data_IF_828946845542
#
_entry.id   IF_828946845542
#
_cell.length_a   1.000
_cell.length_b   1.000
_cell.length_c   1.000
_cell.angle_alpha   90.00
_cell.angle_beta   90.00
_cell.angle_gamma   90.00
#
_symmetry.space_group_name_H-M   'P 1'
#
loop_
_entity.id
_entity.type
_entity.pdbx_description
1 polymer ?
#
# COMPACT_ATOMS: atom_id res chain seq x y z
N UNK A 1 8.96 7.55 -22.46
CA UNK A 1 7.58 6.25 -22.63
C UNK A 1 8.45 5.28 -21.99
N UNK A 2 9.90 5.25 -22.05
CA UNK A 2 10.48 3.87 -21.21
C UNK A 2 10.82 3.91 -19.72
N UNK A 3 10.58 5.11 -18.98
CA UNK A 3 11.24 5.03 -17.54
C UNK A 3 9.31 4.58 -17.31
N UNK A 4 8.61 4.90 -17.96
CA UNK A 4 6.99 4.71 -17.02
C UNK A 4 7.05 2.77 -17.21
N UNK A 5 7.24 2.44 -18.39
CA UNK A 5 7.33 0.70 -18.64
C UNK A 5 8.20 0.22 -17.93
N UNK A 6 9.90 0.68 -17.38
CA UNK A 6 10.38 0.29 -16.44
C UNK A 6 9.84 0.10 -14.79
N UNK A 7 9.14 0.91 -14.55
CA UNK A 7 8.53 0.80 -13.08
C UNK A 7 7.53 -0.31 -12.97
N UNK A 8 6.71 -0.22 -14.54
CA UNK A 8 5.47 -1.55 -14.37
C UNK A 8 6.65 -2.85 -13.34
N UNK A 9 7.70 -3.14 -15.27
CA UNK A 9 8.03 -4.39 -15.22
C UNK A 9 9.14 -4.57 -13.79
N UNK A 10 9.40 -3.50 -13.22
CA UNK A 10 10.27 -3.50 -11.79
C UNK A 10 9.35 -3.95 -10.98
N UNK A 11 8.39 -3.73 -10.67
CA UNK A 11 7.15 -3.89 -9.74
C UNK A 11 6.66 -5.01 -10.05
N UNK A 12 6.36 -5.71 -11.23
CA UNK A 12 6.42 -6.98 -11.49
C UNK A 12 7.25 -8.20 -10.96
N UNK A 13 8.43 -7.87 -11.45
CA UNK A 13 9.91 -8.62 -11.09
C UNK A 13 9.74 -8.62 -9.44
N UNK A 14 9.53 -8.06 -9.04
CA UNK A 14 9.77 -7.67 -7.29
C UNK A 14 8.53 -8.39 -6.34
N UNK A 15 7.39 -8.72 -6.87
CA UNK A 15 5.75 -8.86 -6.69
C UNK A 15 5.95 -10.65 -5.85
N UNK A 16 5.64 -11.04 -4.56
CA UNK A 16 5.54 -12.28 -4.24
C UNK A 16 6.74 -12.82 -3.82
N UNK A 17 6.75 -14.22 -3.22
CA UNK A 17 7.78 -14.76 -2.82
C UNK A 17 9.26 -14.87 -4.00
N UNK A 18 8.66 -15.47 -5.32
CA UNK A 18 9.46 -15.58 -6.64
C UNK A 18 10.45 -14.07 -6.87
N UNK A 19 9.56 -12.96 -6.24
CA UNK A 19 10.38 -11.25 -6.33
C UNK A 19 11.67 -11.12 -5.54
N UNK A 20 12.35 -12.74 -4.87
CA UNK A 20 12.62 -12.23 -3.71
C UNK A 20 14.37 -11.78 -4.31
N UNK A 21 14.72 -12.78 -4.86
CA UNK A 21 16.28 -12.36 -5.05
C UNK A 21 16.37 -10.92 -6.08
N UNK A 22 15.42 -10.75 -6.57
CA UNK A 22 15.05 -9.51 -7.37
C UNK A 22 15.41 -8.41 -6.50
N UNK A 23 14.11 -8.76 -5.45
CA UNK A 23 14.74 -7.18 -4.58
C UNK A 23 16.00 -7.10 -3.91
N UNK A 24 16.45 -8.44 -3.56
CA UNK A 24 18.32 -8.21 -2.29
C UNK A 24 19.56 -7.50 -4.41
N UNK A 25 18.32 -8.13 -5.34
CA UNK A 25 19.46 -7.67 -6.61
C UNK A 25 19.11 -6.15 -6.41
N UNK A 26 17.88 -5.59 -6.84
CA UNK A 26 17.74 -4.16 -6.72
C UNK A 26 18.46 -3.64 -5.80
N UNK A 27 18.52 -4.10 -4.15
CA UNK A 27 19.19 -3.28 -3.50
C UNK A 27 20.90 -3.01 -3.32
N UNK A 28 21.27 -4.06 -3.98
CA UNK A 28 22.81 -4.38 -4.18
C UNK A 28 23.09 -3.51 -5.38
N UNK A 29 22.18 -3.33 -6.32
CA UNK A 29 22.95 -2.13 -7.56
C UNK A 29 22.50 -0.94 -7.43
N UNK A 30 21.98 -0.20 -6.11
CA UNK A 30 21.75 0.73 -5.56
C UNK A 30 20.10 1.56 -5.65
N UNK A 31 19.12 0.70 -6.05
CA UNK A 31 18.14 0.81 -6.58
C UNK A 31 16.83 1.75 -5.45
N UNK A 32 17.83 1.71 -4.27
CA UNK A 32 17.23 2.50 -3.42
C UNK A 32 17.34 3.99 -3.46
N UNK A 33 18.01 4.55 -4.21
CA UNK A 33 18.61 6.03 -4.67
C UNK A 33 18.11 6.50 -5.84
N UNK A 34 16.82 5.15 -6.07
CA UNK A 34 16.38 5.35 -7.51
C UNK A 34 15.05 5.17 -7.02
N UNK A 35 14.39 4.55 -6.25
CA UNK A 35 12.49 4.78 -5.75
C UNK A 35 12.39 5.40 -4.94
N UNK A 36 13.25 6.01 -3.80
CA UNK A 36 12.80 6.75 -2.79
C UNK A 36 13.25 8.16 -3.35
N UNK A 37 13.37 8.93 -4.34
CA UNK A 37 13.31 10.29 -4.89
C UNK A 37 11.69 9.90 -5.82
N UNK A 38 11.20 8.94 -6.31
CA UNK A 38 10.29 8.57 -6.99
C UNK A 38 8.77 8.43 -6.17
N UNK A 39 8.87 8.05 -4.96
CA UNK A 39 8.05 7.88 -3.50
C UNK A 39 8.39 9.53 -2.94
N UNK A 40 9.06 9.85 -2.87
CA UNK A 40 9.22 11.30 -2.13
C UNK A 40 8.09 12.26 -3.16
N UNK A 41 8.43 12.21 -4.80
CA UNK A 41 7.68 13.34 -5.50
C UNK A 41 7.59 12.92 -6.74
N UNK A 42 6.27 12.32 -7.16
CA UNK A 42 5.64 12.36 -8.36
C UNK A 42 5.86 12.99 -9.70
N UNK A 43 6.61 12.06 -10.89
CA UNK A 43 6.83 13.10 -11.56
C UNK A 43 5.78 13.99 -12.06
N UNK A 44 5.58 15.41 -12.50
CA UNK A 44 4.73 15.45 -12.99
C UNK A 44 4.32 15.30 -14.60
N UNK A 45 3.12 15.14 -15.66
CA UNK A 45 2.97 14.41 -16.65
C UNK A 45 3.65 15.88 -17.33
N UNK A 46 4.46 15.39 -18.38
CA UNK A 46 5.01 16.31 -18.83
C UNK A 46 4.82 16.58 -20.47
N UNK A 47 3.64 15.35 -21.02
CA UNK A 47 2.96 15.18 -21.85
C UNK A 47 1.59 14.17 -21.97
N UNK A 48 0.82 14.46 -22.89
CA UNK A 48 -0.59 13.73 -22.82
C UNK A 48 -0.58 12.02 -22.60
N UNK A 49 0.61 11.74 -22.67
CA UNK A 49 1.00 10.20 -22.37
C UNK A 49 1.79 10.02 -21.63
N UNK A 50 1.53 9.72 -19.83
CA UNK A 50 2.19 9.12 -19.22
C UNK A 50 1.11 8.67 -18.08
N UNK A 51 1.70 7.53 -17.12
CA UNK A 51 0.75 7.52 -16.00
C UNK A 51 0.19 8.22 -15.18
N UNK A 52 -1.12 8.11 -14.94
CA UNK A 52 -1.84 9.09 -13.56
C UNK A 52 -0.80 8.77 -12.87
N UNK A 53 -1.20 9.81 -11.25
CA UNK A 53 -0.22 10.13 -10.27
C UNK A 53 -0.57 9.14 -9.66
N UNK A 54 -1.75 8.73 -9.48
CA UNK A 54 -1.96 7.23 -8.98
C UNK A 54 -1.24 6.00 -9.03
N UNK A 55 -1.37 5.93 -10.39
CA UNK A 55 -0.59 4.67 -11.19
C UNK A 55 1.01 4.45 -10.61
N UNK A 56 1.58 5.82 -10.87
CA UNK A 56 2.99 6.00 -10.45
C UNK A 56 2.99 5.70 -8.52
N UNK A 57 2.32 6.30 -7.68
CA UNK A 57 2.05 6.18 -6.13
C UNK A 57 2.10 4.55 -6.17
N UNK A 58 0.94 3.90 -6.88
CA UNK A 58 0.80 2.61 -6.82
C UNK A 58 1.49 1.53 -7.25
N UNK A 59 2.34 1.60 -7.98
CA UNK A 59 3.37 1.01 -8.53
C UNK A 59 4.88 1.05 -7.74
N UNK A 60 5.37 2.32 -7.18
CA UNK A 60 6.27 2.63 -6.11
C UNK A 60 5.75 2.47 -4.84
N UNK A 61 4.77 1.90 -4.31
CA UNK A 61 4.22 1.35 -3.12
C UNK A 61 4.00 -0.26 -3.61
N UNK A 62 3.94 -0.32 -4.19
CA UNK A 62 3.81 -2.07 -4.29
C UNK A 62 5.36 -2.35 -4.71
N UNK A 63 6.21 -1.50 -4.76
CA UNK A 63 7.77 -1.88 -5.02
C UNK A 63 8.40 -2.11 -3.54
N UNK A 64 8.04 -1.04 -2.86
CA UNK A 64 8.23 -0.89 -1.56
C UNK A 64 8.01 -1.92 -0.71
N UNK A 65 6.69 -2.35 -0.52
CA UNK A 65 5.70 -3.14 0.29
C UNK A 65 6.27 -4.94 -0.45
N UNK A 66 6.63 -5.19 -1.76
CA UNK A 66 7.64 -6.74 -2.04
C UNK A 66 9.03 -6.26 -1.40
N UNK A 67 9.88 -5.47 -1.06
CA UNK A 67 10.87 -5.35 -0.34
C UNK A 67 10.86 -5.31 0.50
N UNK A 68 10.03 -4.72 1.44
CA UNK A 68 9.54 -5.14 2.86
C UNK A 68 9.26 -6.38 3.55
N UNK A 69 8.29 -7.27 2.66
CA UNK A 69 7.71 -8.60 2.22
C UNK A 69 9.46 -9.22 2.24
N UNK A 70 10.16 -8.74 1.30
CA UNK A 70 10.78 -10.05 0.70
C UNK A 70 12.30 -10.33 1.33
N UNK A 71 12.88 -9.02 1.60
CA UNK A 71 14.32 -8.12 2.42
C UNK A 71 14.59 -8.81 3.11
N UNK A 72 15.60 -9.51 3.59
CA UNK A 72 16.57 -10.26 5.14
C UNK A 72 17.52 -9.78 5.55
N UNK A 73 18.15 -9.62 6.22
CA UNK A 73 19.66 -9.17 6.35
C UNK A 73 19.89 -7.87 5.95
N UNK A 74 21.25 -7.24 5.56
CA UNK A 74 21.57 -6.33 5.71
C UNK A 74 21.10 -5.28 4.58
N UNK A 75 20.13 -6.15 3.23
CA UNK A 75 19.15 -5.38 2.56
C UNK A 75 18.46 -4.84 3.39
N UNK A 76 17.37 -5.50 3.96
CA UNK A 76 16.49 -4.83 5.02
C UNK A 76 17.00 -3.93 5.82
N UNK A 77 18.10 -3.76 6.47
CA UNK A 77 18.80 -3.20 7.31
C UNK A 77 18.92 -1.59 6.65
N UNK A 78 19.29 -1.60 5.55
CA UNK A 78 19.78 -0.69 4.27
C UNK A 78 18.17 -0.09 3.83
N UNK A 79 17.16 -0.76 3.59
CA UNK A 79 15.78 -0.62 3.06
C UNK A 79 15.03 0.33 4.78
N UNK A 80 15.04 -0.09 5.89
CA UNK A 80 14.90 0.67 6.93
C UNK A 80 15.27 1.80 7.28
N UNK A 81 17.00 1.84 7.26
CA UNK A 81 17.09 3.37 7.42
C UNK A 81 16.90 4.17 6.45
N UNK A 82 16.33 4.06 5.09
CA UNK A 82 15.32 4.77 4.42
C UNK A 82 14.43 5.38 5.15
N UNK A 83 13.77 4.97 5.63
CA UNK A 83 12.96 5.59 6.57
C UNK A 83 12.97 6.40 8.07
N UNK A 84 14.19 6.20 8.66
CA UNK A 84 14.76 6.96 9.90
C UNK A 84 15.54 8.32 8.98
N UNK A 85 15.81 8.09 7.99
CA UNK A 85 16.91 9.09 7.35
C UNK A 85 15.82 10.78 7.18
N UNK A 86 16.93 12.11 7.51
CA UNK A 86 15.93 13.14 7.53
C UNK A 86 14.88 13.63 8.00
N UNK A 87 15.13 12.98 9.80
CA UNK A 87 14.24 13.05 10.76
C UNK A 87 12.72 12.39 10.30
N UNK A 88 13.08 11.48 9.93
CA UNK A 88 11.31 10.16 8.94
C UNK A 88 11.08 10.47 8.25
N UNK A 89 11.52 11.34 7.25
CA UNK A 89 10.48 12.36 5.93
C UNK A 89 10.11 11.30 5.25
N UNK A 90 10.04 10.31 5.49
CA UNK A 90 9.48 9.13 4.21
C UNK A 90 8.10 8.80 5.04
N UNK A 91 8.40 8.62 6.55
CA UNK A 91 7.40 8.26 7.21
C UNK A 91 5.67 9.72 6.97
N UNK A 92 6.46 10.95 6.84
CA UNK A 92 5.81 11.89 6.44
C UNK A 92 4.95 11.96 5.54
N UNK A 93 5.95 11.58 4.42
CA UNK A 93 5.36 11.39 3.03
C UNK A 93 4.58 10.01 3.00
N UNK A 94 4.60 8.92 3.54
CA UNK A 94 3.67 7.86 3.63
C UNK A 94 2.42 7.93 4.38
N UNK A 95 1.91 8.91 5.41
CA UNK A 95 1.57 9.47 6.14
C UNK A 95 0.52 10.43 5.08
N UNK A 96 1.00 11.30 4.36
CA UNK A 96 0.17 12.45 3.45
C UNK A 96 -0.13 11.19 2.70
N UNK A 97 0.35 10.41 2.04
CA UNK A 97 -0.37 9.17 1.17
C UNK A 97 -1.24 8.48 1.89
N UNK A 98 -1.61 8.21 3.12
CA UNK A 98 -2.14 7.60 3.70
C UNK A 98 -3.03 8.44 3.64
N UNK A 99 -3.07 9.46 4.38
CA UNK A 99 -4.89 10.93 4.41
C UNK A 99 -5.26 10.98 3.02
N UNK A 100 -4.25 10.81 1.94
CA UNK A 100 -4.71 11.57 0.68
C UNK A 100 -5.73 10.45 -0.27
N UNK A 101 -5.10 8.73 0.43
CA UNK A 101 -6.28 8.08 -0.28
C UNK A 101 -7.41 7.30 0.63
N UNK A 102 -7.18 7.80 1.79
CA UNK A 102 -8.43 7.55 2.88
C UNK A 102 -9.28 8.24 2.75
N UNK A 103 -8.84 9.53 2.40
CA UNK A 103 -10.46 10.48 2.31
C UNK A 103 -11.02 10.31 0.72
N UNK A 104 -10.60 10.01 -0.69
CA UNK A 104 -10.29 9.17 -1.36
C UNK A 104 -11.57 8.03 -1.48
N UNK A 105 -11.33 6.95 -0.67
CA UNK A 105 -11.71 5.89 -0.08
C UNK A 105 -13.01 6.44 0.40
N UNK A 106 -12.83 7.22 1.44
CA UNK A 106 -14.24 7.26 2.20
C UNK A 106 -15.10 8.10 1.53
N UNK A 107 -14.90 9.02 0.33
CA UNK A 107 -15.81 9.62 -0.15
C UNK A 107 -16.49 8.68 -1.11
N UNK A 108 -16.05 7.29 -1.69
CA UNK A 108 -16.64 6.34 -2.80
C UNK A 108 -17.39 5.91 -1.61
N UNK A 109 -16.73 5.10 -0.78
CA UNK A 109 -17.75 4.35 0.51
C UNK A 109 -18.96 5.33 0.71
N UNK A 110 -18.98 6.81 1.06
CA UNK A 110 -20.16 7.19 1.61
C UNK A 110 -21.29 7.42 0.11
N UNK A 111 -20.61 7.83 -0.93
CA UNK A 111 -21.74 7.55 -2.04
C UNK A 111 -22.10 6.27 -2.61
N UNK A 112 -21.61 5.19 -2.29
CA UNK A 112 -21.90 3.32 -2.51
C UNK A 112 -22.70 3.18 -1.01
N UNK A 113 -22.55 3.78 -0.01
CA UNK A 113 -23.34 3.29 1.20
C UNK A 113 -24.73 4.17 0.59
N UNK A 114 -24.89 5.55 0.40
CA UNK A 114 -25.98 6.20 0.05
C UNK A 114 -26.48 5.15 -1.06
N UNK A 115 -25.92 4.94 -2.06
CA UNK A 115 -26.71 4.15 -2.94
C UNK A 115 -27.20 2.77 -3.02
N UNK A 116 -26.52 2.18 -1.76
CA UNK A 116 -27.00 0.78 -1.50
C UNK A 116 -28.32 1.29 -0.15
N UNK A 117 -28.65 1.89 0.39
CA UNK A 117 -29.73 2.40 0.99
C UNK A 117 -30.79 3.24 0.07
N UNK A 118 -30.24 3.68 -1.23
CA UNK A 118 -31.24 4.12 -1.89
C UNK A 118 -32.08 2.99 -2.74
N UNK A 119 -31.32 2.21 -2.89
CA UNK A 119 -31.16 0.45 -3.67
C UNK A 119 -32.52 -0.48 -2.87
N UNK A 120 -32.23 -0.29 -1.07
CA UNK A 120 -32.64 -1.02 -0.49
C UNK A 120 -34.38 -0.24 -0.16
N UNK A 121 -34.27 1.08 -0.27
CA UNK A 121 -35.57 2.00 0.13
C UNK A 121 -36.93 1.65 -1.19
N UNK A 122 -36.00 1.27 -2.53
CA UNK A 122 -36.98 0.73 -3.76
C UNK A 122 -36.88 -0.65 -3.78
N UNK A 123 -36.70 -1.54 -2.65
CA UNK A 123 -36.72 -2.99 -2.86
C UNK A 123 -35.73 -3.76 -3.75
N UNK A 124 -35.18 -2.90 -4.27
CA UNK A 124 -33.85 -3.85 -5.27
C UNK A 124 -33.00 -4.63 -4.30
N UNK A 125 -32.80 -5.63 -5.02
CA UNK A 125 -31.85 -6.31 -3.82
C UNK A 125 -30.10 -6.31 -4.88
N UNK A 126 -29.85 -6.09 -3.67
CA UNK A 126 -27.57 -5.89 -3.79
C UNK A 126 -27.65 -7.37 -3.91
N UNK A 127 -27.19 -7.48 -5.56
CA UNK A 127 -26.44 -8.79 -6.19
C UNK A 127 -25.04 -8.52 -5.82
N UNK A 128 -24.60 -10.08 -6.25
CA UNK A 128 -22.91 -10.14 -6.39
C UNK A 128 -22.22 -9.12 -7.31
N UNK A 129 -23.16 -9.13 -7.92
CA UNK A 129 -22.63 -8.26 -9.53
C UNK A 129 -22.50 -6.99 -8.85
N UNK A 130 -23.38 -6.19 -8.40
CA UNK A 130 -23.23 -4.77 -8.04
C UNK A 130 -22.49 -4.69 -6.46
N UNK A 131 -22.06 -5.65 -5.78
CA UNK A 131 -20.87 -5.63 -4.89
C UNK A 131 -19.49 -5.50 -5.69
N UNK A 132 -19.22 -6.45 -7.56
CA UNK A 132 -18.03 -6.23 -7.73
C UNK A 132 -18.10 -4.65 -8.18
N UNK A 133 -19.36 -4.10 -8.78
CA UNK A 133 -19.09 -2.87 -9.48
C UNK A 133 -18.50 -1.52 -8.05
N UNK A 134 -19.34 -2.09 -6.99
CA UNK A 134 -18.92 -0.99 -5.61
C UNK A 134 -17.02 -1.51 -5.34
N UNK A 135 -16.67 -3.08 -5.50
CA UNK A 135 -15.32 -2.62 -5.11
C UNK A 135 -14.58 -1.83 -6.40
N UNK A 136 -15.08 -2.46 -7.68
CA UNK A 136 -14.12 -1.61 -8.95
C UNK A 136 -14.06 0.12 -8.34
N UNK A 137 -15.24 0.68 -8.27
CA UNK A 137 -15.10 1.97 -7.43
C UNK A 137 -14.31 2.40 -6.56
N UNK A 138 -14.47 1.55 -5.46
CA UNK A 138 -13.02 1.76 -4.48
C UNK A 138 -11.56 1.69 -5.24
N UNK A 139 -11.56 0.70 -6.10
CA UNK A 139 -10.16 0.44 -6.63
C UNK A 139 -9.82 1.89 -7.36
N UNK A 140 -10.84 2.38 -8.05
CA UNK A 140 -10.62 3.53 -8.97
C UNK A 140 -10.38 5.16 -8.21
N UNK A 141 -11.37 4.67 -7.21
CA UNK A 141 -10.81 5.78 -5.78
C UNK A 141 -9.74 5.66 -5.21
N UNK A 142 -8.39 4.53 -5.17
CA UNK A 142 -7.63 4.12 -5.18
C UNK A 142 -7.24 3.28 -3.67
N UNK A 143 -8.17 2.51 -3.56
CA UNK A 143 -8.08 1.19 -2.26
C UNK A 143 -6.62 0.69 -2.37
N UNK A 144 -6.39 0.25 -3.65
CA UNK A 144 -5.17 -0.80 -3.62
C UNK A 144 -3.96 0.01 -2.93
N UNK A 145 -3.62 0.82 -3.48
CA UNK A 145 -2.53 2.02 -3.04
C UNK A 145 -2.83 1.96 -1.64
N UNK A 146 -4.27 2.27 -0.97
CA UNK A 146 -4.32 2.63 0.55
C UNK A 146 -4.10 1.31 1.27
N UNK A 147 -4.30 0.17 0.31
CA UNK A 147 -4.04 -0.91 1.40
C UNK A 147 -2.29 -1.17 0.77
N UNK A 148 -1.56 -0.70 0.22
CA UNK A 148 -0.07 -0.72 -0.22
C UNK A 148 0.52 -0.11 1.19
N UNK A 149 -0.17 1.16 1.53
CA UNK A 149 0.29 1.73 2.09
C UNK A 149 0.29 1.52 3.58
N UNK A 150 -0.54 1.16 4.15
CA UNK A 150 -1.67 0.45 5.35
C UNK A 150 -0.32 -0.92 5.68
N UNK A 151 -0.16 -1.50 4.26
CA UNK A 151 1.04 -2.37 4.70
C UNK A 151 2.44 -2.08 4.74
N UNK A 152 2.88 -1.02 4.23
CA UNK A 152 3.72 -0.46 4.44
C UNK A 152 4.33 0.17 5.90
N UNK A 153 2.95 1.02 6.44
CA UNK A 153 2.66 1.47 7.74
C UNK A 153 2.78 0.27 8.95
N UNK A 154 2.44 -0.69 8.91
CA UNK A 154 2.40 -1.95 9.62
C UNK A 154 3.61 -2.77 9.10
N UNK A 155 4.28 -2.83 8.79
CA UNK A 155 6.04 -3.58 8.18
C UNK A 155 7.27 -2.69 8.95
N UNK A 156 6.92 -1.24 8.67
CA UNK A 156 8.06 -0.36 9.75
C UNK A 156 7.69 -0.34 10.90
N UNK A 157 6.52 -0.33 11.40
CA UNK A 157 6.36 -0.21 12.61
C UNK A 157 6.58 -1.29 13.54
N UNK A 158 6.27 -2.65 13.09
CA UNK A 158 7.02 -3.96 12.94
C UNK A 158 8.28 -4.28 12.66
N UNK A 159 9.08 -2.70 12.53
CA UNK A 159 11.01 -3.61 12.16
C UNK A 159 11.36 -3.17 13.86
N UNK A 160 10.87 -2.91 14.70
CA UNK A 160 12.11 -2.94 16.27
C UNK A 160 12.25 -1.75 16.21
N UNK A 161 12.00 -0.39 15.59
CA UNK A 161 12.68 0.59 15.56
C UNK A 161 12.36 1.78 16.24
N UNK A 162 12.02 2.36 17.13
CA UNK A 162 10.72 3.03 18.20
C UNK A 162 10.85 4.21 17.40
N UNK A 163 11.84 4.73 16.88
CA UNK A 163 11.54 6.20 16.37
C UNK A 163 10.50 5.77 15.21
N UNK A 164 10.54 4.74 14.26
CA UNK A 164 8.96 4.83 13.24
C UNK A 164 7.83 4.54 13.68
N UNK A 165 8.01 3.25 15.04
CA UNK A 165 6.42 2.90 15.40
C UNK A 165 6.17 4.65 15.90
N UNK A 166 7.24 5.29 16.67
CA UNK A 166 6.66 6.40 17.55
C UNK A 166 5.97 7.64 16.43
N UNK A 167 6.58 7.61 14.62
CA UNK A 167 6.24 8.66 14.00
C UNK A 167 5.03 8.59 13.42
N UNK A 168 4.61 7.45 13.11
CA UNK A 168 3.55 6.95 12.67
C UNK A 168 2.62 7.61 13.98
N UNK A 169 2.23 7.09 14.42
CA UNK A 169 1.72 6.72 15.67
C UNK A 169 1.30 8.40 16.35
N UNK A 170 2.65 9.26 16.22
CA UNK A 170 2.65 10.91 16.08
C UNK A 170 1.59 11.43 15.38
N UNK A 171 2.04 10.68 14.13
CA UNK A 171 0.76 11.90 13.07
C UNK A 171 -0.70 11.39 12.85
N UNK A 172 -0.70 9.68 13.15
CA UNK A 172 -2.05 9.55 13.45
C UNK A 172 -2.70 10.17 14.60
N UNK A 173 -2.36 10.41 15.79
CA UNK A 173 -3.05 11.42 16.18
C UNK A 173 -3.24 12.66 16.35
N UNK A 174 -2.08 12.90 15.97
CA UNK A 174 -2.07 14.59 15.24
C UNK A 174 -3.52 15.18 14.37
N UNK A 175 -3.49 14.35 13.16
CA UNK A 175 -4.59 14.44 11.89
C UNK A 175 -6.09 14.00 12.50
N UNK A 176 -6.14 13.34 13.35
CA UNK A 176 -7.28 12.54 13.86
C UNK A 176 -7.19 11.39 13.30
N UNK A 177 -6.34 10.76 12.69
CA UNK A 177 -6.60 9.08 12.20
C UNK A 177 -6.40 8.37 13.39
N UNK A 178 -7.15 6.97 12.99
CA UNK A 178 -7.23 5.63 13.48
C UNK A 178 -6.68 4.42 13.32
N UNK A 179 -5.54 4.29 14.07
CA UNK A 179 -5.45 2.88 14.41
C UNK A 179 -5.88 1.86 13.74
N UNK A 180 -7.21 1.74 14.17
CA UNK A 180 -8.45 1.00 14.00
C UNK A 180 -8.86 1.03 12.51
N UNK A 181 -8.75 2.43 11.77
CA UNK A 181 -8.69 2.05 10.75
C UNK A 181 -7.91 1.23 9.73
N UNK A 182 -6.85 1.60 10.11
CA UNK A 182 -5.14 0.98 9.61
C UNK A 182 -6.15 -0.38 9.59
N UNK A 183 -6.03 -1.04 10.94
CA UNK A 183 -6.15 -2.36 10.78
C UNK A 183 -7.58 -2.94 10.46
N UNK A 184 -8.59 -2.27 9.93
CA UNK A 184 -9.63 -2.35 9.09
C UNK A 184 -9.27 -3.21 7.88
N UNK A 185 -8.50 -2.00 7.33
CA UNK A 185 -8.26 -2.16 5.95
C UNK A 185 -7.23 -3.11 5.45
N UNK A 186 -6.09 -3.34 6.64
CA UNK A 186 -5.12 -4.71 6.50
C UNK A 186 -5.94 -5.89 6.70
N UNK A 187 -6.97 -5.78 7.37
CA UNK A 187 -8.04 -7.08 7.40
C UNK A 187 -8.56 -7.03 5.76
N UNK A 188 -9.24 -6.03 5.70
CA UNK A 188 -9.88 -6.53 4.12
C UNK A 188 -8.97 -6.36 3.04
N UNK A 189 -7.34 -6.25 3.09
CA UNK A 189 -6.37 -6.81 2.51
C UNK A 189 -6.06 -8.28 3.07
N UNK A 190 -5.96 -8.91 3.74
CA UNK A 190 -5.55 -9.82 4.28
C UNK A 190 -6.60 -11.13 3.15
N UNK A 191 -8.08 -10.72 3.39
CA UNK A 191 -9.30 -11.36 3.24
C UNK A 191 -8.99 -11.77 1.76
N UNK A 192 -8.40 -10.57 0.70
CA UNK A 192 -8.55 -10.31 -0.59
C UNK A 192 -7.08 -11.35 -1.23
N UNK A 193 -6.08 -11.02 -0.11
CA UNK A 193 -4.73 -12.00 -0.41
C UNK A 193 -4.58 -13.06 -1.01
N UNK A 194 -3.61 -13.55 -2.40
CA UNK A 194 -3.38 -14.69 -2.57
C UNK A 194 -4.19 -15.49 -3.86
N UNK A 195 -5.14 -14.41 -4.06
CA UNK A 195 -6.22 -14.78 -5.64
C UNK A 195 -5.48 -15.21 -6.65
N UNK A 196 -5.09 -16.69 -7.06
CA UNK A 196 -4.57 -17.31 -8.08
C UNK A 196 -3.39 -18.35 -7.94
N UNK A 197 -2.98 -17.83 -6.40
CA UNK A 197 -1.83 -19.12 -5.74
C UNK A 197 -2.56 -20.37 -5.13
N UNK A 198 -2.19 -21.48 -4.06
CA UNK A 198 -2.44 -22.44 -3.73
C UNK A 198 -3.17 -21.71 -2.23
N UNK A 199 -3.94 -22.21 -1.89
CA UNK A 199 -5.05 -22.17 -0.24
C UNK A 199 -3.97 -22.20 0.43
N UNK A 200 -3.42 -23.06 0.77
CA UNK A 200 -2.09 -23.17 1.90
C UNK A 200 -0.86 -21.76 1.66
N UNK A 201 -0.99 -21.28 0.74
CA UNK A 201 -0.46 -19.80 0.21
C UNK A 201 -0.98 -18.91 0.49
N UNK A 202 -2.38 -18.79 0.44
CA UNK A 202 -3.50 -18.13 0.71
C UNK A 202 -3.34 -17.67 2.65
N UNK A 203 -3.46 -18.70 2.92
CA UNK A 203 -3.50 -19.01 4.74
C UNK A 203 -2.37 -18.82 5.36
N UNK A 204 -1.14 -19.11 4.84
CA UNK A 204 0.10 -18.80 5.21
C UNK A 204 0.17 -17.27 5.01
N UNK A 205 0.18 -16.41 4.23
CA UNK A 205 0.30 -14.91 3.59
C UNK A 205 -0.82 -14.26 4.85
N UNK A 206 -2.47 -14.38 4.73
CA UNK A 206 -3.44 -13.83 5.44
C UNK A 206 -2.60 -14.29 7.08
N UNK A 207 -2.21 -15.17 7.53
CA UNK A 207 -1.83 -15.62 9.05
C UNK A 207 -0.66 -14.40 9.34
N UNK A 208 0.70 -14.46 8.28
CA UNK A 208 1.56 -13.52 8.05
C UNK A 208 0.55 -11.87 8.62
N UNK A 209 0.15 -11.71 7.65
CA UNK A 209 -0.37 -9.76 7.98
C UNK A 209 -0.87 -10.00 9.04
N UNK A 210 -1.42 -10.69 9.76
CA UNK A 210 -2.94 -10.65 11.01
C UNK A 210 -1.97 -10.74 12.05
N UNK A 211 -0.85 -11.45 12.30
CA UNK A 211 0.33 -11.31 12.75
C UNK A 211 1.25 -10.00 13.57
N UNK A 212 1.74 -9.58 12.16
CA UNK A 212 1.73 -8.14 12.38
C UNK A 212 0.79 -6.73 12.72
N UNK A 213 -0.69 -7.13 12.96
CA UNK A 213 -1.84 -6.38 13.39
C UNK A 213 -1.84 -6.46 14.67
N UNK A 214 -1.34 -7.48 15.13
CA UNK A 214 -1.20 -7.86 16.90
C UNK A 214 -0.12 -7.53 17.34
N UNK A 215 0.71 -6.52 16.61
CA UNK A 215 2.16 -5.61 17.38
C UNK A 215 2.10 -4.27 16.59
N UNK A 216 0.90 -3.86 15.89
CA UNK A 216 0.48 -2.61 15.51
C UNK A 216 -0.16 -1.60 16.18
#
# INVERSE_FOLDING_TARGET
>A
MSRTSALKVLDHAMIGPEGTDNCHKFVDILGLRTIFPLFMKTPKKMKKAGISDKEHEEHVCSIIASMLRNLKGQQRTRLLSKFTENDCEKVDRLMELHFKYLEAVQLADKKIEGEKHDMVRRGEIISDVMEDEFYLRRLDAGLFVLQLICYIMVEISNANIPQLQQRVHQILNLRGGSVKIVRHIMREYAENIGDGKSEEFKETEQKRILDLLENF
#
